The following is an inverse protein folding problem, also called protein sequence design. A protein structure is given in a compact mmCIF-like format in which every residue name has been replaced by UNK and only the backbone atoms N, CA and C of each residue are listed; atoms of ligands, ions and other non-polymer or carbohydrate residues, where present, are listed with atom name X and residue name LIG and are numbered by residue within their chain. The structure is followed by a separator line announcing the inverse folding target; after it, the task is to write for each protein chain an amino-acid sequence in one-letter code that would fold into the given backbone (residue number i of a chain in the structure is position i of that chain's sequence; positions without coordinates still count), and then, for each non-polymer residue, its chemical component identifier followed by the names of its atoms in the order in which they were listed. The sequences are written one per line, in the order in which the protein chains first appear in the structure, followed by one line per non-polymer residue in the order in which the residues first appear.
data_IF_806037498449
#
_entry.id   IF_806037498449
#
_cell.length_a   1.000
_cell.length_b   1.000
_cell.length_c   1.000
_cell.angle_alpha   90.00
_cell.angle_beta   90.00
_cell.angle_gamma   90.00
#
_symmetry.space_group_name_H-M   'P 1'
#
loop_
_entity.id
_entity.type
_entity.pdbx_description
1 polymer ?
#
# COMPACT_ATOMS: atom_id res chain seq x y z
N UNK A 1 -0.86 8.90 -10.72
CA UNK A 1 -0.98 7.18 -11.50
C UNK A 1 -2.44 7.64 -11.55
N UNK A 2 -3.15 7.76 -12.44
CA UNK A 2 -4.70 7.47 -12.68
C UNK A 2 -5.29 6.31 -12.91
N UNK A 3 -4.95 5.05 -12.69
CA UNK A 3 -5.68 4.16 -13.25
C UNK A 3 -5.20 2.80 -12.35
N UNK A 4 -5.57 1.66 -11.14
CA UNK A 4 -5.05 0.96 -10.92
C UNK A 4 -6.21 -0.12 -11.46
N UNK A 5 -5.80 -1.23 -11.98
CA UNK A 5 -6.30 -1.86 -12.69
C UNK A 5 -6.79 -3.84 -11.84
N UNK A 6 -7.81 -4.79 -11.64
CA UNK A 6 -8.15 -5.60 -11.46
C UNK A 6 -6.42 -6.48 -12.21
N UNK A 7 -6.48 -7.40 -10.36
CA UNK A 7 -5.00 -8.02 -10.71
C UNK A 7 -5.53 -8.90 -9.94
N UNK A 8 -5.96 -10.43 -10.72
CA UNK A 8 -5.64 -11.60 -10.28
C UNK A 8 -4.30 -12.58 -9.42
N UNK A 9 -4.18 -12.76 -7.84
CA UNK A 9 -2.79 -13.31 -7.74
C UNK A 9 -3.52 -15.01 -7.38
N UNK A 10 -4.72 -14.76 -6.28
CA UNK A 10 -5.22 -16.15 -5.66
C UNK A 10 -6.57 -15.91 -5.75
N UNK A 11 -7.61 -17.11 -5.97
CA UNK A 11 -8.93 -17.33 -5.12
C UNK A 11 -9.21 -16.62 -4.04
N UNK A 12 -10.39 -16.11 -3.77
CA UNK A 12 -11.30 -15.33 -2.85
C UNK A 12 -10.90 -14.37 -2.35
N UNK A 13 -9.55 -13.68 -3.22
CA UNK A 13 -9.37 -11.72 -2.96
C UNK A 13 -9.41 -11.27 -4.51
N UNK A 14 -10.53 -10.07 -4.17
CA UNK A 14 -10.51 -9.00 -5.07
C UNK A 14 -9.38 -7.51 -4.68
N UNK A 15 -8.05 -7.71 -5.88
CA UNK A 15 -7.46 -6.89 -5.39
C UNK A 15 -7.32 -6.29 -6.68
N UNK A 16 -6.82 -5.21 -6.86
CA UNK A 16 -6.43 -4.18 -7.93
C UNK A 16 -4.86 -3.75 -7.91
N UNK A 17 -4.08 -3.43 -8.84
CA UNK A 17 -3.07 -3.36 -9.09
C UNK A 17 -3.01 -1.86 -9.27
N UNK A 18 -1.47 -1.42 -9.23
CA UNK A 18 -0.94 -0.46 -9.69
C UNK A 18 0.90 -0.57 -9.44
N UNK A 19 1.23 0.34 -10.53
CA UNK A 19 2.95 0.52 -10.40
C UNK A 19 3.24 1.13 -9.47
N UNK A 20 4.42 0.70 -9.17
CA UNK A 20 5.14 1.36 -7.53
C UNK A 20 6.54 2.13 -7.87
N UNK A 21 6.68 3.25 -7.68
CA UNK A 21 8.10 4.11 -8.17
C UNK A 21 8.56 3.63 -9.29
N UNK A 22 9.76 3.16 -9.69
CA UNK A 22 10.63 3.18 -10.71
C UNK A 22 10.62 1.71 -10.90
N UNK A 23 10.40 0.96 -11.57
CA UNK A 23 10.68 -0.37 -11.78
C UNK A 23 12.01 -0.67 -12.89
N UNK A 24 12.34 0.50 -13.66
CA UNK A 24 13.58 0.17 -14.81
C UNK A 24 15.03 -0.51 -14.23
N UNK A 25 15.33 -0.21 -12.76
CA UNK A 25 16.68 -0.70 -12.32
C UNK A 25 16.87 -1.98 -12.17
N UNK A 26 15.47 -2.53 -12.35
CA UNK A 26 15.35 -4.31 -11.87
C UNK A 26 15.61 -4.87 -13.33
N UNK A 27 15.85 -4.68 -13.99
CA UNK A 27 16.45 -4.86 -15.28
C UNK A 27 17.74 -5.30 -15.09
N UNK A 28 18.87 -4.88 -14.56
CA UNK A 28 20.00 -4.16 -14.16
C UNK A 28 20.43 -5.41 -13.10
N UNK A 29 19.70 -5.11 -12.32
CA UNK A 29 19.57 -5.61 -10.46
C UNK A 29 19.24 -6.98 -10.30
N UNK A 30 18.35 -7.48 -11.70
CA UNK A 30 18.05 -8.78 -11.78
C UNK A 30 18.78 -9.42 -12.74
N UNK A 31 19.99 -9.13 -13.21
CA UNK A 31 20.67 -9.33 -14.55
C UNK A 31 19.81 -9.92 -15.85
N UNK A 32 18.42 -9.65 -16.38
CA UNK A 32 17.99 -9.95 -17.30
C UNK A 32 17.32 -8.98 -18.09
N UNK A 33 18.61 -8.78 -19.04
CA UNK A 33 18.02 -7.77 -20.12
C UNK A 33 17.29 -8.31 -21.41
N UNK A 34 17.06 -9.25 -21.33
CA UNK A 34 16.22 -9.98 -22.05
C UNK A 34 14.67 -9.71 -21.75
N UNK A 35 14.07 -8.89 -20.72
CA UNK A 35 13.25 -9.06 -20.03
C UNK A 35 12.36 -7.81 -20.51
N UNK A 36 11.03 -7.83 -22.16
CA UNK A 36 10.79 -6.96 -22.66
C UNK A 36 9.57 -6.09 -21.29
N UNK A 37 9.13 -6.86 -20.49
CA UNK A 37 8.35 -6.63 -19.09
C UNK A 37 8.58 -6.44 -17.97
N UNK A 38 9.32 -5.20 -17.22
CA UNK A 38 9.70 -5.54 -15.71
C UNK A 38 8.47 -4.37 -15.36
N UNK A 39 8.19 -5.03 -14.37
CA UNK A 39 6.98 -4.01 -13.56
C UNK A 39 6.62 -4.80 -11.92
N UNK A 40 7.13 -3.51 -11.39
CA UNK A 40 6.94 -3.94 -9.62
C UNK A 40 5.63 -2.73 -9.52
N UNK A 41 4.48 -3.30 -8.65
CA UNK A 41 3.10 -3.43 -7.95
C UNK A 41 3.50 -3.00 -7.00
N UNK A 42 2.25 -2.03 -6.52
CA UNK A 42 1.42 -2.76 -4.89
C UNK A 42 0.10 -3.40 -5.18
N UNK A 43 -0.14 -4.45 -4.97
CA UNK A 43 -1.76 -4.27 -4.51
C UNK A 43 -2.83 -3.55 -3.31
N UNK A 44 -3.78 -3.05 -3.83
CA UNK A 44 -4.93 -2.95 -2.79
C UNK A 44 -6.16 -3.53 -2.93
N UNK A 45 -7.16 -3.38 -1.99
CA UNK A 45 -8.59 -4.07 -2.61
C UNK A 45 -8.97 -3.21 -3.11
N UNK A 46 -10.08 -3.86 -3.87
CA UNK A 46 -10.84 -2.89 -4.92
C UNK A 46 -12.17 -1.51 -4.01
N UNK A 47 -11.09 0.26 -4.78
CA UNK A 47 -12.30 0.67 -4.36
C UNK A 47 -11.51 1.82 -3.32
N UNK A 48 -10.16 0.89 -2.64
CA UNK A 48 -9.06 1.92 -2.38
C UNK A 48 -8.38 2.91 -2.94
N UNK A 49 -8.11 2.90 -4.65
CA UNK A 49 -7.33 3.37 -5.28
C UNK A 49 -8.10 4.81 -5.17
N UNK A 50 -9.50 4.68 -5.90
CA UNK A 50 -10.36 5.37 -6.28
C UNK A 50 -10.84 6.53 -4.99
N UNK A 51 -10.82 5.89 -3.64
CA UNK A 51 -10.88 6.82 -2.92
C UNK A 51 -9.84 7.29 -2.31
N UNK A 52 -8.48 6.97 -2.38
CA UNK A 52 -7.27 8.12 -2.57
C UNK A 52 -7.70 8.95 -3.10
N UNK A 53 -7.46 8.76 -4.50
CA UNK A 53 -7.50 9.39 -5.78
C UNK A 53 -8.57 10.50 -5.24
N UNK A 54 -9.61 10.21 -4.76
CA UNK A 54 -11.07 11.57 -4.38
C UNK A 54 -10.38 12.50 -3.18
N UNK A 55 -9.89 12.18 -2.45
CA UNK A 55 -9.20 12.79 -1.26
C UNK A 55 -8.19 13.26 -1.79
N UNK A 56 -7.55 13.47 -2.53
CA UNK A 56 -6.29 13.52 -3.88
C UNK A 56 -7.01 14.78 -4.45
N UNK A 57 -7.79 14.88 -5.18
CA UNK A 57 -8.91 15.48 -5.86
C UNK A 57 -9.27 16.85 -5.14
N UNK A 58 -9.78 16.64 -3.63
CA UNK A 58 -10.40 17.72 -2.64
C UNK A 58 -8.87 18.19 -2.06
N UNK A 59 -7.96 17.93 -2.41
CA UNK A 59 -6.72 18.64 -1.64
C UNK A 59 -6.45 18.35 -0.51
N UNK A 60 -6.77 17.00 0.33
CA UNK A 60 -6.55 17.00 1.73
C UNK A 60 -5.28 15.64 1.59
N UNK A 61 -4.31 15.41 0.94
CA UNK A 61 -3.24 14.89 0.81
C UNK A 61 -2.35 16.35 0.95
N UNK A 62 -2.39 17.69 0.76
CA UNK A 62 -1.58 18.37 0.33
C UNK A 62 -0.83 18.41 2.12
N UNK A 63 0.75 18.19 2.00
CA UNK A 63 1.53 18.54 3.02
C UNK A 63 1.80 19.70 3.77
N UNK A 64 1.48 20.76 2.52
CA UNK A 64 2.48 22.30 3.11
C UNK A 64 1.00 22.98 4.32
N UNK A 65 1.74 23.83 5.32
CA UNK A 65 0.94 24.11 6.27
C UNK A 65 -0.53 25.14 5.56
N UNK A 66 -1.32 24.89 6.82
CA UNK A 66 -2.22 26.30 6.16
C UNK A 66 -2.48 26.54 7.43
N UNK A 67 -2.19 28.17 7.45
CA UNK A 67 -2.74 29.32 8.95
C UNK A 67 -3.61 29.54 9.14
N UNK A 68 -5.17 28.87 8.02
CA UNK A 68 -6.65 28.91 8.72
C UNK A 68 -7.12 27.37 9.37
N UNK A 69 -5.91 26.69 8.88
CA UNK A 69 -6.49 25.52 9.64
C UNK A 69 -5.78 25.25 11.07
N UNK A 70 -6.47 26.42 12.00
CA UNK A 70 -6.66 25.88 13.36
C UNK A 70 -7.09 25.12 14.66
N UNK A 71 -7.09 24.92 15.75
CA UNK A 71 -7.68 24.24 16.52
C UNK A 71 -9.34 24.88 16.99
N UNK A 72 -9.91 23.60 16.72
CA UNK A 72 -11.70 23.83 17.32
C UNK A 72 -12.13 24.23 15.84
N UNK A 73 -11.72 24.38 14.98
CA UNK A 73 -12.90 23.74 13.65
C UNK A 73 -13.42 22.33 13.40
N UNK A 74 -14.21 22.22 13.02
CA UNK A 74 -15.35 21.16 12.81
C UNK A 74 -14.87 20.99 11.30
N UNK A 75 -15.40 19.18 11.36
CA UNK A 75 -14.75 18.58 9.52
C UNK A 75 -15.53 19.43 8.43
N UNK A 76 -16.73 19.49 8.62
CA UNK A 76 -17.35 20.26 7.98
C UNK A 76 -16.94 21.85 7.34
N UNK A 77 -16.82 22.72 9.09
CA UNK A 77 -16.00 23.56 8.73
C UNK A 77 -14.66 23.89 7.63
N UNK A 78 -13.51 22.52 8.04
CA UNK A 78 -12.27 22.46 7.19
C UNK A 78 -12.94 22.23 5.80
N UNK A 79 -14.06 21.18 5.58
CA UNK A 79 -14.18 21.23 4.26
C UNK A 79 -14.82 22.85 3.34
N UNK A 80 -15.53 23.29 4.04
CA UNK A 80 -16.11 24.66 3.29
C UNK A 80 -15.14 25.72 3.48
N UNK A 81 -13.85 25.49 4.29
CA UNK A 81 -12.63 26.30 3.52
C UNK A 81 -11.97 26.11 2.68
N UNK A 82 -11.66 24.66 2.53
CA UNK A 82 -10.85 24.16 0.96
C UNK A 82 -11.79 23.99 0.25
N UNK A 83 -13.38 24.36 0.22
CA UNK A 83 -14.21 24.05 -1.17
C UNK A 83 -14.40 25.62 -1.33
N UNK A 84 -14.74 26.62 -0.40
CA UNK A 84 -14.97 28.01 -0.32
C UNK A 84 -16.88 27.80 0.08
N UNK A 85 -17.76 27.23 0.06
CA UNK A 85 -19.00 26.83 0.26
C UNK A 85 -19.65 28.11 0.80
N UNK A 86 -20.49 28.14 0.27
CA UNK A 86 -21.46 29.71 1.01
C UNK A 86 -21.83 29.10 3.21
N UNK A 87 -21.41 27.90 3.19
CA UNK A 87 -22.27 27.39 5.02
C UNK A 87 -21.00 26.28 4.82
N UNK A 88 -21.04 25.33 6.01
CA UNK A 88 -20.86 24.05 6.88
C UNK A 88 -22.11 23.44 6.99
N UNK A 89 -23.14 23.21 5.99
CA UNK A 89 -24.17 22.47 5.69
C UNK A 89 -23.72 20.62 5.21
N UNK A 90 -23.93 19.83 5.82
CA UNK A 90 -23.27 18.13 5.09
C UNK A 90 -23.97 18.13 3.34
N UNK A 91 -25.21 18.87 3.41
CA UNK A 91 -25.60 19.14 1.71
C UNK A 91 -24.85 19.45 1.24
N UNK A 92 -24.39 20.91 1.78
CA UNK A 92 -23.81 21.76 0.64
C UNK A 92 -21.99 21.49 0.51
N UNK A 93 -21.33 20.70 1.21
CA UNK A 93 -20.22 20.17 1.48
C UNK A 93 -20.55 19.48 0.37
N UNK A 94 -21.50 18.02 0.01
CA UNK A 94 -21.45 16.33 -0.41
C UNK A 94 -21.72 17.37 -2.18
N UNK A 95 -22.81 18.73 -2.49
CA UNK A 95 -23.25 18.86 -3.34
C UNK A 95 -21.53 19.83 -3.73
N UNK A 96 -20.60 20.54 -3.29
CA UNK A 96 -19.33 20.69 -3.79
C UNK A 96 -18.22 19.86 -3.95
N UNK A 97 -18.07 19.05 -3.21
CA UNK A 97 -17.52 17.27 -3.71
C UNK A 97 -18.11 16.23 -4.91
N UNK A 98 -18.88 16.27 -4.71
CA UNK A 98 -19.82 15.77 -6.51
C UNK A 98 -19.37 16.70 -7.34
N UNK A 99 -19.30 17.69 -7.26
CA UNK A 99 -18.75 18.98 -8.58
C UNK A 99 -17.24 18.89 -8.79
N UNK A 100 -16.77 18.60 -7.50
CA UNK A 100 -15.05 18.69 -7.33
C UNK A 100 -14.05 18.20 -8.15
N UNK A 101 -14.54 16.62 -7.70
CA UNK A 101 -13.70 15.59 -7.86
C UNK A 101 -14.75 14.69 -9.18
N UNK A 102 -13.79 14.35 -10.28
CA UNK A 102 -14.07 13.60 -11.42
C UNK A 102 -14.53 12.28 -11.24
N UNK A 103 -15.46 11.62 -10.90
CA UNK A 103 -15.76 10.87 -10.67
C UNK A 103 -16.31 9.45 -12.35
N UNK A 104 -15.86 8.23 -12.53
CA UNK A 104 -16.61 7.15 -13.28
C UNK A 104 -17.54 6.88 -13.28
N UNK A 105 -18.38 7.22 -12.42
CA UNK A 105 -20.26 7.08 -12.35
C UNK A 105 -20.43 7.65 -11.19
N UNK A 106 -22.18 7.30 -11.17
CA UNK A 106 -22.66 7.88 -10.06
C UNK A 106 -22.29 7.02 -8.81
N UNK A 107 -22.15 6.26 -8.96
CA UNK A 107 -22.39 4.90 -8.06
C UNK A 107 -20.76 5.15 -7.00
N UNK A 108 -19.56 5.92 -7.95
CA UNK A 108 -18.09 6.24 -7.40
C UNK A 108 -18.61 7.45 -6.25
N UNK A 109 -19.15 8.43 -6.76
CA UNK A 109 -19.90 9.44 -5.96
C UNK A 109 -20.55 8.70 -4.71
N UNK A 110 -21.19 7.95 -4.93
CA UNK A 110 -22.08 8.09 -3.43
C UNK A 110 -21.09 7.02 -2.32
N UNK A 111 -20.03 6.36 -3.27
CA UNK A 111 -19.68 5.18 -1.92
C UNK A 111 -18.19 6.22 -1.41
N UNK A 112 -18.01 7.33 -2.15
CA UNK A 112 -16.75 8.39 -1.82
C UNK A 112 -17.72 9.13 -0.83
N UNK A 113 -18.75 9.77 -0.90
CA UNK A 113 -19.91 10.34 -0.06
C UNK A 113 -19.93 9.28 1.28
N UNK A 114 -19.92 7.99 0.95
CA UNK A 114 -20.22 6.96 2.13
C UNK A 114 -18.97 6.93 2.48
N UNK A 115 -17.86 6.65 2.21
CA UNK A 115 -16.58 6.85 3.11
C UNK A 115 -16.32 7.44 3.80
N UNK A 116 -16.27 8.92 3.34
CA UNK A 116 -16.41 9.89 4.09
C UNK A 116 -17.13 10.16 5.20
N UNK A 117 -18.12 9.52 5.75
CA UNK A 117 -19.13 9.92 6.22
C UNK A 117 -18.96 8.59 7.27
N UNK A 118 -18.50 7.34 6.60
CA UNK A 118 -17.69 6.40 7.78
C UNK A 118 -16.20 6.97 8.81
N UNK A 119 -15.82 7.53 8.19
CA UNK A 119 -14.49 7.87 8.72
C UNK A 119 -14.70 9.18 9.58
N UNK A 120 -15.56 9.85 9.64
CA UNK A 120 -16.00 11.12 10.24
C UNK A 120 -16.20 12.45 9.68
N UNK A 121 -15.60 12.17 8.35
CA UNK A 121 -15.02 13.44 8.03
C UNK A 121 -16.09 14.35 7.44
N UNK A 122 -17.42 14.17 7.23
CA UNK A 122 -18.54 15.11 6.84
C UNK A 122 -19.50 15.58 8.38
N UNK A 123 -18.62 15.15 9.61
CA UNK A 123 -19.23 15.83 10.80
C UNK A 123 -18.75 17.10 11.31
N UNK A 124 -19.70 16.62 12.68
CA UNK A 124 -19.28 18.16 13.42
C UNK A 124 -18.35 17.77 14.58
N UNK A 125 -17.42 16.92 14.53
CA UNK A 125 -16.69 16.61 15.33
C UNK A 125 -15.36 17.29 15.35
N UNK A 126 -14.99 18.08 15.77
CA UNK A 126 -13.54 18.46 15.97
C UNK A 126 -12.45 18.22 15.23
N UNK A 127 -11.82 18.36 14.53
CA UNK A 127 -10.14 17.94 13.85
C UNK A 127 -9.38 17.79 15.00
N UNK A 128 -8.99 16.98 14.85
CA UNK A 128 -7.63 16.93 15.28
C UNK A 128 -6.31 17.45 14.56
N UNK A 129 -6.31 18.73 14.51
CA UNK A 129 -5.43 18.95 13.75
C UNK A 129 -3.66 19.05 13.85
N UNK A 130 -3.05 19.03 13.06
CA UNK A 130 -1.92 17.99 13.63
C UNK A 130 -1.04 18.97 12.33
N UNK A 131 0.28 19.39 12.65
CA UNK A 131 1.54 19.97 12.22
C UNK A 131 0.81 21.18 11.22
N UNK A 132 -0.22 21.68 11.29
CA UNK A 132 -1.13 22.67 10.29
C UNK A 132 -1.64 22.59 9.09
N UNK A 133 -0.96 20.89 8.69
CA UNK A 133 -1.49 20.59 7.51
C UNK A 133 -2.94 19.66 6.81
N UNK A 134 -3.15 19.40 5.96
CA UNK A 134 -4.18 18.78 5.84
C UNK A 134 -3.94 17.24 5.65
N UNK A 135 -2.63 17.18 5.25
CA UNK A 135 -2.75 15.50 5.14
C UNK A 135 -2.08 14.69 6.48
N UNK A 136 -1.81 15.35 7.56
CA UNK A 136 -1.35 14.90 8.98
C UNK A 136 -2.66 14.83 10.11
N UNK A 137 -3.90 16.15 9.65
CA UNK A 137 -4.47 16.34 10.09
C UNK A 137 -5.53 14.83 9.52
N UNK A 138 -5.69 14.77 8.24
CA UNK A 138 -6.07 13.54 7.96
C UNK A 138 -5.68 12.20 8.28
N UNK A 139 -4.50 11.68 8.54
CA UNK A 139 -3.96 10.65 9.00
C UNK A 139 -4.03 10.27 10.59
N UNK A 140 -3.97 11.65 11.30
CA UNK A 140 -4.57 11.41 12.67
C UNK A 140 -6.28 10.65 13.08
N UNK A 141 -7.09 11.02 12.02
CA UNK A 141 -8.49 10.46 11.73
C UNK A 141 -8.26 9.56 11.31
N UNK A 142 -7.40 8.93 10.12
CA UNK A 142 -7.46 7.72 9.88
C UNK A 142 -6.94 6.89 10.67
N UNK A 143 -5.98 6.66 10.98
CA UNK A 143 -5.21 6.10 12.80
C UNK A 143 -6.24 5.73 13.45
N UNK A 144 -6.90 6.59 13.61
CA UNK A 144 -8.29 6.67 14.95
C UNK A 144 -9.36 5.53 14.37
N UNK A 145 -9.65 5.83 13.35
CA UNK A 145 -10.70 4.77 12.15
C UNK A 145 -10.50 3.81 11.71
N UNK A 146 -9.38 3.51 12.26
CA UNK A 146 -8.36 2.06 10.34
C UNK A 146 -7.39 1.77 11.29
N UNK A 147 -7.44 1.44 12.44
CA UNK A 147 -6.68 0.99 13.21
C UNK A 147 -7.49 -0.78 13.42
N UNK A 148 -6.13 -1.52 13.59
CA UNK A 148 -6.76 -3.09 13.89
C UNK A 148 -7.11 -3.05 15.27
N UNK A 149 -8.30 -3.78 15.46
CA UNK A 149 -9.07 -4.38 16.76
C UNK A 149 -8.44 -5.55 16.94
N UNK A 150 -8.53 -5.60 18.76
CA UNK A 150 -8.18 -6.92 18.92
C UNK A 150 -9.13 -8.08 18.47
N UNK A 151 -8.59 -9.32 17.90
CA UNK A 151 -8.78 -10.45 17.81
C UNK A 151 -8.83 -10.01 15.89
N UNK A 152 -8.81 -9.10 14.95
CA UNK A 152 -8.48 -8.67 13.88
C UNK A 152 -6.88 -9.41 13.05
N UNK A 153 -6.92 -9.35 12.00
CA UNK A 153 -5.62 -10.10 11.57
C UNK A 153 -5.31 -9.18 10.11
N UNK A 154 -4.26 -9.22 9.99
CA UNK A 154 -3.58 -8.52 8.56
C UNK A 154 -2.93 -9.51 7.61
N UNK A 155 -2.84 -9.08 6.41
CA UNK A 155 -2.71 -9.85 5.58
C UNK A 155 -1.55 -9.43 4.81
N UNK A 156 -0.32 -10.12 4.26
CA UNK A 156 0.65 -10.17 3.25
C UNK A 156 0.50 -11.06 2.39
N UNK A 157 -0.06 -10.52 1.08
CA UNK A 157 0.17 -11.07 -0.31
C UNK A 157 1.54 -10.55 -0.85
N UNK A 158 2.19 -11.61 -1.58
CA UNK A 158 3.32 -10.64 -2.13
C UNK A 158 3.14 -12.03 -3.50
N UNK A 159 3.58 -11.63 -4.77
CA UNK A 159 3.13 -12.61 -5.63
C UNK A 159 4.74 -12.37 -6.96
N UNK A 160 5.79 -12.70 -7.48
CA UNK A 160 6.34 -12.67 -8.53
C UNK A 160 5.55 -13.67 -9.41
N UNK A 161 5.95 -13.22 -10.73
CA UNK A 161 5.16 -13.59 -11.97
C UNK A 161 5.87 -13.85 -12.99
N UNK A 162 6.45 -14.51 -13.75
CA UNK A 162 7.17 -14.91 -14.98
C UNK A 162 6.84 -15.48 -16.18
N UNK A 163 6.85 -14.38 -17.02
CA UNK A 163 6.54 -15.58 -18.57
C UNK A 163 8.15 -15.72 -19.04
N UNK A 164 8.43 -16.76 -19.23
CA UNK A 164 9.63 -17.16 -19.75
C UNK A 164 9.31 -17.92 -21.02
N UNK A 165 10.28 -17.80 -22.21
CA UNK A 165 10.16 -18.88 -23.13
C UNK A 165 11.47 -19.42 -22.76
N UNK A 166 11.64 -20.55 -22.91
CA UNK A 166 12.57 -22.00 -22.80
C UNK A 166 13.42 -21.97 -24.01
N UNK A 167 14.43 -22.87 -23.99
CA UNK A 167 15.91 -23.01 -24.86
C UNK A 167 14.83 -23.51 -26.31
N UNK A 168 14.08 -24.68 -26.08
CA UNK A 168 13.04 -25.27 -26.88
C UNK A 168 11.92 -24.13 -28.13
N UNK A 169 12.07 -23.38 -27.66
CA UNK A 169 10.81 -21.83 -27.88
C UNK A 169 9.28 -22.01 -27.37
N UNK A 170 9.18 -22.96 -26.48
CA UNK A 170 7.96 -23.17 -25.91
C UNK A 170 8.16 -22.04 -24.53
N UNK A 171 6.76 -21.61 -24.68
CA UNK A 171 6.28 -20.60 -23.44
C UNK A 171 5.72 -21.32 -21.81
N UNK A 172 6.47 -20.67 -20.79
CA UNK A 172 5.14 -21.07 -19.72
C UNK A 172 5.20 -19.90 -18.90
N UNK A 173 4.19 -20.14 -17.82
CA UNK A 173 4.34 -19.13 -17.37
C UNK A 173 4.39 -19.15 -15.41
N UNK A 174 5.75 -19.16 -14.90
CA UNK A 174 5.48 -19.43 -13.28
C UNK A 174 5.21 -18.14 -12.25
N UNK A 175 4.77 -18.79 -11.46
CA UNK A 175 4.35 -17.79 -9.99
C UNK A 175 5.35 -18.31 -8.66
N UNK A 176 5.64 -17.39 -7.96
CA UNK A 176 5.91 -17.47 -6.94
C UNK A 176 4.89 -16.88 -5.88
N UNK A 177 4.43 -17.21 -5.09
CA UNK A 177 3.64 -16.33 -4.12
C UNK A 177 3.59 -16.85 -2.56
N UNK A 178 3.85 -15.95 -1.78
CA UNK A 178 3.38 -15.89 -0.13
C UNK A 178 2.09 -15.21 -0.01
N UNK A 179 1.30 -16.00 0.39
CA UNK A 179 0.31 -15.67 1.57
C UNK A 179 0.20 -15.84 2.63
N UNK A 180 0.46 -14.73 3.83
CA UNK A 180 0.53 -15.23 4.82
C UNK A 180 -0.38 -14.05 5.97
N UNK A 181 -1.31 -14.31 6.79
CA UNK A 181 -2.24 -13.71 7.85
C UNK A 181 -1.72 -13.56 9.34
N UNK A 182 -2.15 -12.63 10.14
CA UNK A 182 -1.32 -12.35 11.29
C UNK A 182 -1.97 -13.05 12.20
N UNK A 183 -0.65 -13.54 13.20
CA UNK A 183 -1.61 -13.77 14.20
C UNK A 183 -2.23 -13.51 15.45
N UNK A 184 -3.58 -13.22 15.71
CA UNK A 184 -4.07 -12.79 16.29
C UNK A 184 -3.77 -12.52 18.08
N UNK A 185 -3.08 -13.15 18.39
CA UNK A 185 -2.39 -13.46 19.68
C UNK A 185 -0.60 -13.57 19.42
N UNK A 186 -0.53 -13.26 18.32
CA UNK A 186 1.29 -13.17 18.28
C UNK A 186 1.40 -12.12 17.76
N UNK A 187 2.19 -12.48 16.57
CA UNK A 187 2.32 -11.15 15.37
C UNK A 187 1.84 -11.00 14.12
N UNK A 188 1.86 -10.05 13.39
CA UNK A 188 0.97 -9.91 12.49
C UNK A 188 2.06 -10.04 11.55
N UNK A 189 1.35 -10.11 9.98
CA UNK A 189 1.88 -10.68 8.87
C UNK A 189 3.31 -9.81 8.45
N UNK A 190 2.74 -8.98 8.60
CA UNK A 190 3.76 -7.32 8.40
C UNK A 190 4.86 -7.55 9.20
N UNK A 191 4.49 -7.16 10.50
CA UNK A 191 5.37 -7.70 11.74
C UNK A 191 6.35 -8.60 11.34
N UNK A 192 5.86 -10.01 11.30
CA UNK A 192 6.89 -11.16 11.33
C UNK A 192 7.62 -11.08 10.19
N UNK A 193 7.27 -10.90 8.99
CA UNK A 193 7.74 -11.07 7.49
C UNK A 193 8.74 -9.67 7.80
N UNK A 194 8.56 -8.53 8.09
CA UNK A 194 10.15 -7.55 7.88
C UNK A 194 10.49 -7.36 8.94
N UNK A 195 10.80 -8.14 10.30
CA UNK A 195 11.10 -8.10 11.37
C UNK A 195 11.69 -8.87 11.56
N UNK A 196 10.97 -10.17 11.72
CA UNK A 196 12.11 -11.82 11.24
C UNK A 196 13.18 -11.60 10.58
N UNK A 197 13.17 -11.33 8.91
CA UNK A 197 13.68 -11.21 7.90
C UNK A 197 15.16 -9.95 8.28
N UNK A 198 14.71 -8.93 9.13
CA UNK A 198 15.84 -7.84 9.86
C UNK A 198 16.59 -8.63 10.60
N UNK A 199 15.86 -9.39 11.40
CA UNK A 199 16.74 -9.87 12.45
C UNK A 199 17.88 -10.86 12.02
N UNK A 200 17.29 -11.48 11.10
CA UNK A 200 18.13 -12.62 10.65
C UNK A 200 19.31 -12.02 9.77
N UNK A 201 19.10 -11.20 9.25
CA UNK A 201 19.82 -10.11 8.14
C UNK A 201 21.36 -9.77 9.46
N UNK A 202 20.34 -9.12 10.40
CA UNK A 202 21.33 -8.58 11.42
C UNK A 202 22.37 -9.50 12.32
N UNK A 203 21.67 -10.73 12.73
CA UNK A 203 22.51 -11.89 13.36
C UNK A 203 23.92 -11.97 12.53
N UNK A 204 23.59 -12.59 10.88
CA UNK A 204 24.36 -12.81 9.87
C UNK A 204 25.74 -12.17 10.07
N UNK A 205 25.38 -10.39 10.28
CA UNK A 205 26.19 -9.56 10.04
C UNK A 205 27.24 -9.81 11.73
N UNK A 206 26.22 -10.06 12.84
CA UNK A 206 27.08 -10.03 14.37
C UNK A 206 28.05 -11.44 14.11
N UNK A 207 27.55 -12.67 13.75
CA UNK A 207 28.66 -13.37 13.55
C UNK A 207 29.51 -13.55 13.02
N UNK A 208 29.66 -12.05 11.73
CA UNK A 208 30.49 -12.17 10.76
C UNK A 208 30.04 -13.46 9.80
N UNK A 209 29.30 -13.46 9.24
CA UNK A 209 29.19 -14.26 8.70
C UNK A 209 29.87 -14.59 6.93
N UNK A 210 30.87 -15.18 5.95
CA UNK A 210 31.80 -14.62 5.52
C UNK A 210 30.89 -14.01 4.03
N UNK A 211 29.43 -14.11 3.92
CA UNK A 211 28.72 -13.77 2.84
C UNK A 211 28.45 -12.13 3.53
N UNK A 212 28.32 -11.78 4.76
CA UNK A 212 27.76 -10.54 5.33
C UNK A 212 28.79 -9.83 6.03
N UNK A 213 30.10 -10.45 6.35
CA UNK A 213 30.96 -9.10 6.43
C UNK A 213 32.02 -8.65 6.02
N UNK A 214 31.41 -7.70 5.17
CA UNK A 214 31.66 -7.11 3.67
C UNK A 214 31.48 -5.50 3.95
N UNK A 215 32.57 -4.61 3.97
CA UNK A 215 32.04 -3.48 4.41
C UNK A 215 31.68 -2.63 3.38
N UNK A 216 30.02 -1.55 3.46
CA UNK A 216 30.05 -0.80 2.04
C UNK A 216 28.23 -0.56 2.49
N UNK A 217 27.45 -0.36 1.02
CA UNK A 217 26.16 -0.44 1.12
C UNK A 217 25.63 -1.36 0.30
N UNK A 218 24.93 -2.45 1.31
CA UNK A 218 24.91 -3.96 0.10
C UNK A 218 23.18 -3.79 0.38
N UNK A 219 22.62 -4.56 -0.44
CA UNK A 219 21.41 -5.16 -0.78
C UNK A 219 21.37 -6.30 -1.42
N UNK A 220 20.25 -7.16 -1.08
CA UNK A 220 19.96 -8.88 -1.11
C UNK A 220 19.94 -9.03 -2.77
N UNK A 221 21.11 -8.59 -3.51
CA UNK A 221 20.96 -8.87 -5.15
C UNK A 221 22.03 -10.11 -5.51
N UNK A 222 22.54 -10.78 -4.53
CA UNK A 222 23.66 -11.64 -4.88
C UNK A 222 23.08 -13.03 -4.40
N UNK A 223 22.99 -14.07 -5.40
CA UNK A 223 22.04 -15.17 -5.09
C UNK A 223 22.69 -16.15 -3.95
N UNK A 224 24.24 -16.00 -3.01
CA UNK A 224 24.27 -16.77 -2.04
C UNK A 224 23.84 -16.03 -1.10
N UNK A 225 23.89 -14.85 -0.95
CA UNK A 225 23.45 -13.62 -0.19
C UNK A 225 21.38 -13.96 0.22
N UNK A 226 21.13 -14.12 -0.80
CA UNK A 226 19.55 -14.62 -0.98
C UNK A 226 19.45 -15.85 -0.38
N UNK A 227 20.31 -16.91 -1.26
CA UNK A 227 20.07 -18.25 -0.64
C UNK A 227 20.03 -18.69 0.84
N UNK A 228 21.58 -17.96 1.69
CA UNK A 228 21.26 -17.51 3.05
C UNK A 228 19.99 -17.04 3.83
N UNK A 229 19.87 -15.98 3.31
CA UNK A 229 18.31 -14.92 3.81
C UNK A 229 17.70 -16.38 3.72
N UNK A 230 16.53 -16.95 2.39
CA UNK A 230 16.24 -17.38 2.42
C UNK A 230 15.49 -18.47 2.94
N UNK A 231 17.14 -19.53 2.97
CA UNK A 231 16.90 -20.81 4.25
C UNK A 231 16.57 -20.45 5.68
N UNK A 232 17.28 -19.42 6.03
CA UNK A 232 17.02 -18.62 7.01
C UNK A 232 15.45 -18.50 7.52
N UNK A 233 14.66 -17.59 6.42
CA UNK A 233 13.50 -17.12 6.50
C UNK A 233 12.57 -18.14 6.59
N UNK A 234 12.74 -19.26 5.64
CA UNK A 234 11.70 -20.40 5.65
C UNK A 234 11.18 -21.17 6.93
N UNK A 235 12.48 -21.29 8.07
CA UNK A 235 12.48 -22.11 8.81
C UNK A 235 12.02 -21.59 9.58
N UNK A 236 11.34 -20.06 9.73
CA UNK A 236 10.55 -19.19 10.26
C UNK A 236 8.84 -18.92 9.96
N UNK A 237 8.68 -19.64 8.86
CA UNK A 237 7.37 -20.35 8.10
C UNK A 237 7.21 -19.10 7.32
N UNK A 238 8.50 -18.30 7.06
CA UNK A 238 8.03 -17.07 5.60
C UNK A 238 8.70 -17.80 4.35
N UNK A 239 7.65 -18.54 3.73
CA UNK A 239 8.03 -19.05 2.19
C UNK A 239 6.98 -18.82 0.85
N UNK A 240 7.67 -18.74 -0.05
CA UNK A 240 6.89 -18.67 -1.30
C UNK A 240 6.63 -19.89 -1.86
N UNK A 241 5.43 -20.21 -2.31
CA UNK A 241 5.09 -21.32 -3.33
C UNK A 241 5.45 -21.48 -4.54
N UNK A 242 5.96 -21.99 -5.21
CA UNK A 242 5.81 -22.10 -6.89
C UNK A 242 5.37 -22.96 -7.78
N UNK A 243 4.62 -22.09 -8.33
CA UNK A 243 3.54 -22.93 -9.53
C UNK A 243 3.72 -22.61 -10.62
N UNK A 244 3.90 -23.51 -11.65
CA UNK A 244 3.67 -23.27 -13.52
C UNK A 244 2.42 -23.38 -14.02
N UNK A 245 2.45 -22.80 -15.07
CA UNK A 245 0.92 -22.76 -15.72
C UNK A 245 1.59 -22.43 -17.22
N UNK A 246 0.46 -23.46 -17.74
CA UNK A 246 0.91 -23.27 -19.26
C UNK A 246 -0.13 -22.50 -20.06
#
# INVERSE_FOLDING_TARGET
MSKAEPYHVKEGHDFVAYPNRDSTPFRDFYKIPEADTIIRGSLRFHGNPEFVDGLRQLGWLDATPKDWLVSGMTWLAVHQRMMGTSDSREITIVNAISSTVKWYNAQASDDFVTGLRQLGLLSHEIVPVKDDTLLDTLCAQLEKRLSFLPGERDLVILQHKFVIEKADGSAETRTSTLEMYGDPQGYSAMAKSVGVTCGIATQLIIERHPLFNKPGVHAPYDEQVCHVLREAVEKEGITMIEETHR
#
